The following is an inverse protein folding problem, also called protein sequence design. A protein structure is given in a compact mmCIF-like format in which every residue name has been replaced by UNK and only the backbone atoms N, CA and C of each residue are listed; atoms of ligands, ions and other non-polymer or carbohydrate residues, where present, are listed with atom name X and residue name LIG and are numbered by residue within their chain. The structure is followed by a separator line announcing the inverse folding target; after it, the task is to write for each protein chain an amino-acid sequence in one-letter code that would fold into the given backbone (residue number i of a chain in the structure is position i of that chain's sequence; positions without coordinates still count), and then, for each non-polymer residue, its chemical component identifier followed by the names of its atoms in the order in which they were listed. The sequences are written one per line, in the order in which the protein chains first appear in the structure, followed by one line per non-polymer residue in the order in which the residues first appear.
data_IF_539913130157
#
_entry.id   IF_539913130157
#
_cell.length_a   1.000
_cell.length_b   1.000
_cell.length_c   1.000
_cell.angle_alpha   90.00
_cell.angle_beta   90.00
_cell.angle_gamma   90.00
#
_symmetry.space_group_name_H-M   'P 1'
#
loop_
_entity.id
_entity.type
_entity.pdbx_description
1 polymer ?
#
# COMPACT_ATOMS: atom_id res chain seq x y z
N UNK A 1 18.25 -3.45 20.52
CA UNK A 1 17.80 -4.78 20.01
C UNK A 1 16.90 -4.00 18.49
N UNK A 2 16.89 -4.62 17.29
CA UNK A 2 16.34 -4.02 16.43
C UNK A 2 14.68 -4.76 16.68
N UNK A 3 13.91 -4.09 16.59
CA UNK A 3 12.18 -4.09 16.62
C UNK A 3 11.62 -5.40 16.06
N UNK A 4 10.73 -6.09 16.18
CA UNK A 4 10.30 -7.33 15.37
C UNK A 4 9.92 -6.77 14.03
N UNK A 5 9.40 -5.56 13.81
CA UNK A 5 8.79 -4.81 12.65
C UNK A 5 10.04 -4.80 11.52
N UNK A 6 11.14 -4.72 11.75
CA UNK A 6 12.08 -4.58 10.54
C UNK A 6 13.19 -5.98 10.26
N UNK A 7 12.50 -7.44 10.45
CA UNK A 7 12.05 -8.24 9.80
C UNK A 7 10.83 -8.70 8.55
N UNK A 8 9.81 -7.60 8.88
CA UNK A 8 9.01 -7.62 7.70
C UNK A 8 9.39 -7.20 6.37
N UNK A 9 9.01 -7.86 5.21
CA UNK A 9 9.37 -7.38 3.58
C UNK A 9 9.01 -5.36 3.43
N UNK A 10 7.54 -5.39 4.55
CA UNK A 10 6.74 -3.73 4.16
C UNK A 10 8.34 -2.71 4.78
N UNK A 11 9.15 -3.06 5.45
CA UNK A 11 10.04 -2.32 6.66
C UNK A 11 10.89 -1.98 5.72
N UNK A 12 11.92 -1.91 4.83
CA UNK A 12 13.17 -1.74 4.41
C UNK A 12 12.93 -0.27 3.26
N UNK A 13 13.34 0.67 3.66
CA UNK A 13 13.87 1.81 2.00
C UNK A 13 13.93 1.32 1.16
N UNK A 14 13.28 1.51 0.68
CA UNK A 14 13.47 1.45 -1.13
C UNK A 14 13.80 2.36 -2.10
N UNK A 15 15.02 2.49 -1.49
CA UNK A 15 15.89 4.03 -2.89
C UNK A 15 15.44 3.98 -4.25
N UNK A 16 15.10 2.74 -5.01
CA UNK A 16 15.13 2.85 -6.17
C UNK A 16 13.77 2.87 -6.38
N UNK A 17 12.75 2.86 -6.15
CA UNK A 17 11.36 2.98 -5.85
C UNK A 17 11.10 4.48 -5.38
N UNK A 18 12.07 5.05 -4.52
CA UNK A 18 11.51 6.36 -3.80
C UNK A 18 12.13 7.04 -5.10
N UNK A 19 13.35 6.85 -5.55
CA UNK A 19 13.75 7.96 -6.54
C UNK A 19 12.49 7.82 -8.07
N UNK A 20 12.20 6.76 -8.02
CA UNK A 20 11.34 6.96 -9.40
C UNK A 20 9.88 7.51 -9.55
N UNK A 21 9.45 7.37 -7.74
CA UNK A 21 8.15 7.99 -7.15
C UNK A 21 8.27 9.47 -7.02
N UNK A 22 9.33 9.46 -6.58
CA UNK A 22 9.04 11.13 -5.88
C UNK A 22 10.29 11.98 -6.90
N UNK A 23 10.99 11.37 -7.78
CA UNK A 23 11.69 12.45 -8.37
C UNK A 23 11.42 13.06 -9.62
N UNK A 24 10.33 12.74 -10.03
CA UNK A 24 9.80 13.31 -11.58
C UNK A 24 9.39 14.44 -10.80
N UNK A 25 8.87 14.97 -9.83
CA UNK A 25 8.06 15.91 -9.02
C UNK A 25 9.53 16.72 -8.12
N UNK A 26 10.43 16.26 -7.92
CA UNK A 26 11.78 16.54 -6.77
C UNK A 26 12.93 16.32 -7.48
N UNK A 27 13.34 17.01 -8.52
CA UNK A 27 14.42 16.42 -9.73
C UNK A 27 15.77 16.55 -9.00
N UNK A 28 16.09 17.22 -8.02
CA UNK A 28 17.03 17.15 -6.53
C UNK A 28 17.45 15.74 -6.26
N UNK A 29 16.69 14.80 -6.21
CA UNK A 29 16.45 13.48 -5.85
C UNK A 29 17.10 12.60 -6.47
N UNK A 30 16.49 13.19 -8.05
CA UNK A 30 17.38 12.27 -9.28
C UNK A 30 19.01 11.82 -8.61
N UNK A 31 19.68 12.86 -8.25
CA UNK A 31 21.52 12.87 -8.17
C UNK A 31 21.39 11.86 -7.15
N UNK A 32 20.71 12.17 -6.14
CA UNK A 32 21.23 11.40 -4.57
C UNK A 32 21.21 9.85 -4.71
N UNK A 33 22.76 9.41 -3.86
CA UNK A 33 23.03 8.07 -3.83
C UNK A 33 21.90 7.19 -3.03
N UNK A 34 21.80 5.79 -2.73
CA UNK A 34 20.94 5.72 -2.12
C UNK A 34 20.73 5.80 -0.60
N UNK A 35 22.45 6.28 -0.12
CA UNK A 35 22.25 6.69 1.04
C UNK A 35 21.62 7.83 1.49
N UNK A 36 21.64 8.60 0.67
CA UNK A 36 21.32 10.22 0.61
C UNK A 36 20.09 10.04 0.61
N UNK A 37 19.12 9.59 -0.29
CA UNK A 37 17.41 8.90 -0.45
C UNK A 37 17.50 8.78 0.65
N UNK A 38 17.99 7.69 1.92
CA UNK A 38 17.38 7.38 3.01
C UNK A 38 18.09 8.18 3.96
N UNK A 39 18.70 9.17 3.85
CA UNK A 39 18.58 10.30 4.68
C UNK A 39 17.95 11.37 4.65
N UNK A 40 17.82 11.43 3.14
CA UNK A 40 16.70 12.97 3.15
C UNK A 40 15.63 12.37 3.72
N UNK A 41 14.67 11.12 3.55
CA UNK A 41 13.62 10.24 3.31
C UNK A 41 13.20 10.46 5.25
N UNK A 42 14.68 9.79 6.03
CA UNK A 42 14.55 10.57 7.62
C UNK A 42 14.20 11.79 7.74
N UNK A 43 14.84 12.39 7.00
CA UNK A 43 14.94 13.78 7.58
C UNK A 43 13.74 15.04 7.83
N UNK A 44 13.57 14.44 5.92
CA UNK A 44 12.66 15.79 5.54
C UNK A 44 11.32 14.78 4.99
N UNK A 45 11.31 13.60 4.02
CA UNK A 45 10.32 12.52 3.29
C UNK A 45 9.00 12.61 4.80
N UNK A 46 9.57 11.62 5.35
CA UNK A 46 8.78 10.79 6.74
C UNK A 46 7.70 12.01 7.10
N UNK A 47 8.16 12.84 7.28
CA UNK A 47 7.43 14.34 8.22
C UNK A 47 6.21 14.81 6.74
N UNK A 48 7.13 15.09 5.64
CA UNK A 48 6.24 15.71 4.59
C UNK A 48 4.99 14.19 3.90
N UNK A 49 5.19 13.45 4.57
CA UNK A 49 4.22 12.38 4.01
C UNK A 49 4.53 11.34 3.18
N UNK A 50 6.17 11.18 2.94
CA UNK A 50 6.18 10.35 1.43
C UNK A 50 6.12 8.97 2.08
N UNK A 51 5.71 7.70 1.15
CA UNK A 51 6.22 6.26 1.83
C UNK A 51 7.58 6.09 1.60
N UNK A 52 8.00 5.49 2.55
CA UNK A 52 9.35 4.70 2.22
C UNK A 52 9.67 3.86 1.20
N UNK A 53 8.89 3.03 0.94
CA UNK A 53 8.29 1.98 0.17
C UNK A 53 7.42 1.58 -0.59
N UNK A 54 7.55 0.89 -2.15
CA UNK A 54 6.02 0.78 -2.35
C UNK A 54 5.05 -0.46 -1.07
N UNK A 55 5.16 -0.64 -0.33
CA UNK A 55 4.41 -1.37 0.14
C UNK A 55 3.42 -0.80 1.36
N UNK A 56 4.14 -0.18 1.67
CA UNK A 56 3.16 1.07 2.49
C UNK A 56 2.57 2.48 1.60
N UNK A 57 1.81 2.71 2.17
CA UNK A 57 0.68 3.85 1.82
C UNK A 57 0.60 5.18 2.95
N UNK A 58 1.60 6.14 2.83
CA UNK A 58 1.17 6.76 4.53
C UNK A 58 0.31 7.66 4.01
N UNK A 59 -0.05 8.26 2.74
CA UNK A 59 -1.35 9.10 3.01
C UNK A 59 -2.47 8.28 3.54
N UNK A 60 -3.08 7.21 2.52
CA UNK A 60 -3.91 6.46 3.50
C UNK A 60 -3.49 6.01 4.55
N UNK A 61 -2.75 5.55 5.14
CA UNK A 61 -2.71 5.33 6.33
C UNK A 61 -3.04 6.30 7.42
N UNK A 62 -2.59 7.64 7.40
CA UNK A 62 -2.92 8.58 8.37
C UNK A 62 -4.61 9.21 7.84
N UNK A 63 -5.00 9.06 7.02
CA UNK A 63 -6.27 9.34 6.94
C UNK A 63 -7.11 8.04 7.59
N UNK A 64 -6.86 6.82 7.31
CA UNK A 64 -7.47 5.83 8.00
C UNK A 64 -7.39 5.13 9.18
N UNK A 65 -6.37 6.00 9.56
CA UNK A 65 -5.51 5.58 11.33
C UNK A 65 -5.75 6.33 12.25
N UNK A 66 -6.71 6.80 12.95
CA UNK A 66 -6.61 7.47 14.14
C UNK A 66 -5.91 7.97 14.52
N UNK A 67 -5.21 6.98 15.21
CA UNK A 67 -4.68 6.57 16.28
C UNK A 67 -2.97 6.98 15.79
N UNK A 68 -2.86 7.18 14.39
CA UNK A 68 -1.35 7.39 13.79
C UNK A 68 -1.80 8.70 13.37
N UNK A 69 -2.97 9.37 13.19
CA UNK A 69 -2.86 10.74 13.27
C UNK A 69 -3.13 11.57 14.38
N UNK A 70 -3.40 10.85 15.47
CA UNK A 70 -3.26 11.36 17.20
C UNK A 70 -1.53 11.30 16.95
N UNK A 71 -1.28 10.59 17.12
CA UNK A 71 0.43 10.58 17.44
C UNK A 71 1.25 11.30 17.00
N UNK A 72 0.94 11.94 15.51
CA UNK A 72 1.40 13.08 14.81
C UNK A 72 1.22 14.05 14.93
N UNK A 73 -0.12 14.51 15.32
CA UNK A 73 -0.37 15.68 15.91
C UNK A 73 -0.14 16.33 17.21
N UNK A 74 0.03 15.00 18.17
CA UNK A 74 1.37 14.93 19.24
C UNK A 74 2.59 15.00 19.60
N UNK A 75 2.98 14.99 18.09
CA UNK A 75 4.22 14.68 17.79
C UNK A 75 5.28 13.60 18.74
N UNK A 76 4.51 12.20 18.89
CA UNK A 76 5.17 11.50 19.18
C UNK A 76 5.19 9.67 18.19
N UNK A 77 4.88 10.24 16.95
CA UNK A 77 5.39 10.13 15.79
C UNK A 77 5.88 11.25 14.87
N UNK A 78 6.47 10.67 14.07
CA UNK A 78 7.16 11.82 12.99
C UNK A 78 6.04 11.60 11.67
N UNK A 79 6.06 10.57 11.13
CA UNK A 79 5.04 9.76 10.23
C UNK A 79 3.88 8.73 10.43
N UNK A 80 2.96 8.67 9.60
CA UNK A 80 2.43 6.96 10.01
C UNK A 80 3.06 5.77 9.92
N UNK A 81 4.11 5.60 8.78
CA UNK A 81 5.17 4.60 8.68
C UNK A 81 5.87 4.17 10.26
N UNK A 82 6.48 5.61 10.91
CA UNK A 82 6.89 5.16 12.49
C UNK A 82 5.56 4.87 12.93
N UNK A 83 4.56 5.60 13.18
CA UNK A 83 3.48 4.77 14.35
C UNK A 83 3.49 3.11 13.96
N UNK A 84 2.94 2.67 12.39
CA UNK A 84 3.15 1.75 11.96
C UNK A 84 3.88 0.83 12.49
N UNK A 85 5.39 0.65 12.47
CA UNK A 85 6.63 0.91 13.26
C UNK A 85 6.02 0.16 14.18
N UNK A 86 6.25 1.16 15.13
CA UNK A 86 6.07 1.15 16.33
C UNK A 86 4.80 0.25 17.13
N UNK A 87 3.72 -0.14 16.41
CA UNK A 87 3.27 -1.42 17.04
C UNK A 87 1.80 -0.99 16.13
N UNK A 88 1.30 -0.15 15.28
CA UNK A 88 0.78 -0.12 14.26
C UNK A 88 0.19 -1.28 13.62
N UNK A 89 1.30 -1.98 13.05
CA UNK A 89 1.23 -3.51 12.21
C UNK A 89 0.65 -4.22 12.78
N UNK A 90 0.00 -4.61 13.85
CA UNK A 90 -0.91 -4.94 15.09
C UNK A 90 -2.41 -5.60 14.33
N UNK A 91 -2.78 -4.25 14.05
CA UNK A 91 -4.16 -4.19 13.91
C UNK A 91 -4.43 -3.04 13.25
N UNK A 92 -3.36 -2.30 12.45
CA UNK A 92 -4.01 -1.72 11.16
C UNK A 92 -3.20 -2.07 9.54
N UNK A 93 -3.87 -1.60 8.47
CA UNK A 93 -3.41 -2.08 7.75
C UNK A 93 -2.75 -0.89 6.47
N UNK A 94 -1.60 -1.04 6.53
CA UNK A 94 -0.82 -0.36 5.31
C UNK A 94 -0.98 0.21 4.12
N UNK A 95 -1.75 -0.21 3.84
CA UNK A 95 -2.01 0.07 2.15
C UNK A 95 -3.44 -0.33 1.92
N UNK A 96 -3.99 0.60 0.88
CA UNK A 96 -5.49 0.64 0.48
C UNK A 96 -6.04 -0.58 -0.07
N UNK A 97 -5.15 -1.26 -0.65
CA UNK A 97 -5.08 -2.76 -1.19
C UNK A 97 -5.01 -4.38 -0.61
N UNK A 98 -5.17 -3.81 1.08
CA UNK A 98 -5.05 -4.98 2.35
C UNK A 98 -5.31 -4.77 3.00
N UNK A 99 -6.44 -5.40 3.79
CA UNK A 99 -6.88 -5.62 4.99
C UNK A 99 -6.18 -6.78 6.09
N UNK A 100 -5.61 -6.63 6.67
CA UNK A 100 -5.46 -7.45 8.13
C UNK A 100 -6.72 -8.21 8.14
N UNK A 101 -7.59 -7.66 8.87
CA UNK A 101 -8.92 -8.26 8.98
C UNK A 101 -9.34 -8.84 7.88
N UNK A 102 -9.61 -8.71 7.18
CA UNK A 102 -10.27 -9.16 6.00
C UNK A 102 -8.99 -11.13 5.49
N UNK A 103 -7.99 -10.47 5.55
CA UNK A 103 -7.01 -11.41 4.92
C UNK A 103 -7.14 -12.61 6.31
N UNK A 104 -7.11 -12.25 7.54
CA UNK A 104 -6.94 -13.32 8.26
C UNK A 104 -7.99 -13.80 8.87
N UNK A 105 -9.61 -13.13 8.63
CA UNK A 105 -10.96 -14.01 8.38
C UNK A 105 -10.91 -14.77 7.57
N UNK A 106 -10.72 -14.53 6.11
CA UNK A 106 -10.80 -15.11 4.74
C UNK A 106 -10.29 -16.65 4.91
N UNK A 107 -8.83 -16.57 5.67
CA UNK A 107 -8.11 -17.75 5.64
C UNK A 107 -7.29 -17.74 7.17
N UNK A 108 -8.46 -18.90 7.44
CA UNK A 108 -8.49 -19.43 9.18
C UNK A 108 -7.02 -20.10 9.40
N UNK A 109 -6.63 -20.91 8.51
CA UNK A 109 -5.04 -21.12 8.36
C UNK A 109 -4.21 -20.29 8.85
N UNK A 110 -4.25 -18.70 8.30
CA UNK A 110 -3.16 -18.00 8.99
C UNK A 110 -3.17 -17.37 10.49
N UNK A 111 -3.41 -18.62 11.55
CA UNK A 111 -3.38 -17.82 12.78
C UNK A 111 -2.11 -17.40 13.07
N UNK A 112 -2.22 -16.69 14.39
CA UNK A 112 -1.21 -15.90 14.86
C UNK A 112 -0.12 -17.09 14.94
N UNK A 113 -0.17 -18.42 15.66
CA UNK A 113 0.47 -19.61 15.94
C UNK A 113 1.45 -19.89 14.25
N UNK A 114 0.78 -19.91 13.70
CA UNK A 114 1.32 -19.91 12.23
C UNK A 114 1.95 -19.11 11.79
N UNK A 115 1.96 -17.69 11.83
CA UNK A 115 2.30 -16.25 11.45
C UNK A 115 3.84 -16.73 12.52
N UNK A 116 3.48 -16.46 13.64
CA UNK A 116 4.53 -17.10 14.11
C UNK A 116 5.30 -18.02 14.15
N UNK A 117 4.89 -19.04 13.82
CA UNK A 117 5.98 -20.55 13.24
C UNK A 117 6.65 -20.25 11.79
N UNK A 118 6.19 -19.23 11.37
CA UNK A 118 6.58 -18.99 9.52
C UNK A 118 7.44 -17.71 9.49
N UNK A 119 8.25 -17.55 10.82
CA UNK A 119 8.63 -15.91 11.17
C UNK A 119 7.94 -14.96 10.23
N UNK A 120 6.77 -15.21 10.31
CA UNK A 120 5.86 -13.75 9.92
C UNK A 120 5.91 -12.47 11.35
N UNK A 121 6.09 -11.05 10.69
CA UNK A 121 5.53 -9.83 11.34
C UNK A 121 4.16 -10.05 11.43
N UNK A 122 3.20 -9.93 10.79
CA UNK A 122 1.71 -9.79 10.77
C UNK A 122 1.43 -10.73 9.55
N UNK A 123 0.10 -10.61 9.35
CA UNK A 123 -0.47 -11.02 8.05
C UNK A 123 -0.13 -10.07 6.48
N UNK A 124 0.17 -9.06 6.61
CA UNK A 124 0.61 -8.41 5.56
C UNK A 124 1.81 -8.74 5.29
N UNK A 125 2.59 -9.07 5.86
CA UNK A 125 3.84 -10.29 6.34
C UNK A 125 4.07 -11.19 5.47
N UNK A 126 2.80 -12.05 5.73
CA UNK A 126 2.60 -13.15 5.52
C UNK A 126 1.99 -12.84 3.84
N UNK A 127 1.20 -12.50 3.81
CA UNK A 127 0.78 -12.03 2.24
C UNK A 127 1.68 -11.59 1.74
N UNK A 128 2.25 -10.07 1.83
CA UNK A 128 3.86 -10.33 0.49
C UNK A 128 4.91 -10.92 0.11
N UNK A 129 5.33 -11.88 1.04
CA UNK A 129 6.07 -13.32 1.33
C UNK A 129 5.49 -14.49 0.56
N UNK A 130 4.07 -15.03 0.47
CA UNK A 130 3.80 -16.18 0.50
C UNK A 130 2.34 -15.72 -0.13
N UNK A 131 1.36 -15.13 0.75
CA UNK A 131 -0.29 -14.89 0.03
C UNK A 131 -0.56 -14.67 -1.50
N UNK A 132 0.34 -14.01 -1.78
CA UNK A 132 0.40 -13.06 -3.10
C UNK A 132 0.76 -14.40 -4.29
N UNK A 133 1.96 -15.29 -3.80
CA UNK A 133 1.92 -15.97 -4.87
C UNK A 133 0.79 -17.32 -4.62
N UNK A 134 0.46 -17.55 -3.97
CA UNK A 134 -0.94 -18.01 -3.74
C UNK A 134 -1.91 -17.96 -3.94
N UNK A 135 -1.73 -16.60 -4.45
CA UNK A 135 -3.13 -15.86 -5.47
C UNK A 135 -4.18 -15.87 -3.76
N UNK A 136 -4.22 -15.88 -3.00
CA UNK A 136 -4.48 -15.03 -2.02
C UNK A 136 -5.06 -13.41 -2.16
N UNK A 137 -6.16 -13.01 -1.67
CA UNK A 137 -6.82 -12.18 -1.28
C UNK A 137 -6.31 -11.86 -0.56
N UNK A 138 -5.73 -10.39 -0.63
CA UNK A 138 -5.45 -9.40 0.44
C UNK A 138 -6.78 -8.20 0.46
N UNK A 139 -7.64 -7.93 0.20
CA UNK A 139 -8.76 -7.14 0.32
C UNK A 139 -9.84 -7.63 -0.92
N UNK A 140 -11.49 -6.91 -0.26
CA UNK A 140 -12.15 -7.45 -1.30
C UNK A 140 -11.95 -6.78 -2.66
N UNK A 141 -11.47 -5.65 -2.81
CA UNK A 141 -11.17 -5.35 -4.12
C UNK A 141 -10.06 -5.19 -4.92
N UNK A 142 -9.46 -6.37 -4.26
CA UNK A 142 -8.25 -7.05 -5.24
C UNK A 142 -8.36 -8.05 -5.20
N UNK A 143 -8.98 -9.11 -5.87
CA UNK A 143 -9.26 -10.73 -6.66
C UNK A 143 -7.37 -10.73 -7.65
N UNK A 144 -6.54 -11.79 -7.06
CA UNK A 144 -5.48 -11.96 -7.78
C UNK A 144 -5.50 -12.41 -9.13
N UNK A 145 -6.90 -13.47 -9.03
CA UNK A 145 -6.87 -13.89 -10.66
C UNK A 145 -8.07 -12.95 -11.52
N UNK A 146 -8.52 -11.98 -11.04
CA UNK A 146 -9.40 -11.01 -11.79
C UNK A 146 -8.41 -10.43 -12.11
N UNK A 147 -7.44 -9.84 -11.21
CA UNK A 147 -6.34 -9.32 -11.85
C UNK A 147 -5.63 -9.25 -13.01
N UNK A 148 -5.44 -10.67 -12.47
CA UNK A 148 -4.07 -11.24 -13.57
C UNK A 148 -5.19 -11.72 -14.75
N UNK A 149 -6.28 -11.68 -15.23
CA UNK A 149 -6.92 -11.81 -16.38
C UNK A 149 -6.90 -10.77 -17.17
N UNK A 150 -7.20 -9.63 -15.96
CA UNK A 150 -7.61 -7.85 -16.97
C UNK A 150 -6.20 -7.15 -17.41
N UNK A 151 -5.42 -7.37 -16.54
CA UNK A 151 -4.11 -6.58 -16.32
C UNK A 151 -3.27 -6.66 -17.84
N UNK A 152 -2.66 -5.58 -18.18
CA UNK A 152 -1.65 -5.59 -19.68
C UNK A 152 -0.66 -6.53 -19.53
N UNK A 153 -0.41 -7.09 -20.87
CA UNK A 153 0.70 -7.54 -20.88
C UNK A 153 2.40 -6.87 -21.06
N UNK A 154 3.04 -7.04 -19.54
CA UNK A 154 4.33 -6.43 -19.87
C UNK A 154 5.10 -7.41 -19.40
N UNK A 155 6.13 -7.92 -20.58
CA UNK A 155 7.23 -9.01 -20.11
C UNK A 155 7.86 -8.84 -18.94
N UNK A 156 7.99 -7.55 -18.68
CA UNK A 156 8.97 -7.08 -17.49
C UNK A 156 8.27 -7.50 -16.19
N UNK A 157 6.73 -7.70 -16.43
CA UNK A 157 6.05 -7.81 -14.70
C UNK A 157 6.24 -9.40 -14.64
N UNK A 158 5.83 -10.23 -16.21
CA UNK A 158 5.50 -11.36 -15.61
C UNK A 158 5.85 -12.61 -14.80
N UNK A 159 7.33 -12.18 -14.40
CA UNK A 159 7.73 -13.00 -13.33
C UNK A 159 7.16 -12.58 -12.14
N UNK A 160 6.34 -10.94 -11.85
CA UNK A 160 6.23 -10.67 -10.15
C UNK A 160 5.07 -11.30 -10.05
N UNK A 161 4.71 -11.85 -8.57
CA UNK A 161 3.32 -12.03 -8.09
C UNK A 161 2.20 -10.89 -8.73
N UNK A 162 1.14 -11.55 -8.22
CA UNK A 162 -0.24 -10.60 -8.86
C UNK A 162 -0.09 -9.34 -8.00
N UNK A 163 -0.46 -8.99 -6.52
CA UNK A 163 -0.29 -8.04 -6.59
C UNK A 163 0.82 -7.30 -6.51
N UNK A 164 1.97 -7.36 -6.18
CA UNK A 164 3.84 -7.36 -7.13
C UNK A 164 3.44 -6.36 -7.78
N UNK A 165 2.71 -7.28 -9.47
CA UNK A 165 2.57 -6.83 -10.56
C UNK A 165 1.73 -5.81 -10.73
N UNK A 166 0.83 -5.44 -9.95
CA UNK A 166 0.31 -4.08 -9.84
C UNK A 166 0.91 -3.44 -8.89
N UNK A 167 1.93 -3.55 -7.77
CA UNK A 167 2.20 -2.54 -7.56
C UNK A 167 3.61 -2.01 -8.11
N UNK A 168 3.92 -2.75 -8.86
CA UNK A 168 5.05 -2.19 -10.20
C UNK A 168 4.32 -1.21 -11.33
N UNK A 169 3.13 -1.41 -11.14
CA UNK A 169 2.34 -1.02 -12.61
C UNK A 169 2.29 0.32 -12.77
N UNK A 170 1.76 0.91 -13.42
CA UNK A 170 1.20 2.55 -13.30
C UNK A 170 0.18 3.03 -11.86
N UNK A 171 0.26 4.15 -11.44
CA UNK A 171 -1.07 4.11 -10.60
C UNK A 171 -1.79 4.38 -10.89
N UNK A 172 -2.40 4.76 -12.41
CA UNK A 172 -3.53 4.55 -13.11
C UNK A 172 -3.94 3.92 -13.51
N UNK A 173 -3.07 2.42 -13.36
CA UNK A 173 -3.87 0.91 -14.18
C UNK A 173 -5.44 0.77 -13.72
N UNK A 174 -5.61 1.15 -12.59
CA UNK A 174 -6.96 0.67 -11.29
C UNK A 174 -7.99 1.94 -12.33
N UNK A 175 -7.89 2.37 -13.09
CA UNK A 175 -8.53 3.41 -13.75
C UNK A 175 -9.12 3.17 -14.70
N UNK A 176 -8.82 2.14 -15.42
CA UNK A 176 -9.03 0.99 -16.45
C UNK A 176 -9.25 -0.58 -17.02
N UNK A 177 -8.88 -1.22 -15.78
CA UNK A 177 -8.88 -2.65 -15.70
C UNK A 177 -9.81 -2.80 -14.76
N UNK A 178 -10.54 -4.07 -14.33
CA UNK A 178 -11.01 -4.80 -13.26
C UNK A 178 -10.05 -5.40 -12.45
N UNK A 179 -9.73 -4.84 -11.07
CA UNK A 179 -9.76 -5.48 -10.07
C UNK A 179 -9.55 -6.97 -9.22
N UNK A 180 -11.65 -6.51 -9.26
CA UNK A 180 -11.99 -7.64 -8.66
C UNK A 180 -13.73 -7.54 -8.88
N UNK A 181 -14.47 -8.59 -8.67
CA UNK A 181 -16.05 -8.22 -9.07
C UNK A 181 -16.57 -7.51 -8.39
N UNK A 182 -15.81 -6.72 -7.30
CA UNK A 182 -16.84 -5.52 -6.25
C UNK A 182 -16.42 -3.99 -6.72
N UNK A 183 -16.04 -4.25 -8.20
CA UNK A 183 -15.88 -2.48 -8.42
C UNK A 183 -15.49 -2.89 -9.69
N UNK A 184 -16.15 -1.95 -10.62
CA UNK A 184 -15.91 -1.54 -12.29
C UNK A 184 -15.81 -0.29 -11.98
N UNK A 185 -14.31 0.24 -13.00
CA UNK A 185 -13.52 1.31 -12.55
C UNK A 185 -14.45 2.18 -14.06
N UNK A 186 -14.72 1.15 -15.05
CA UNK A 186 -15.80 2.27 -16.58
C UNK A 186 -16.83 2.70 -15.68
N UNK A 187 -17.81 2.05 -14.82
CA UNK A 187 -19.29 2.25 -14.31
C UNK A 187 -18.46 3.35 -13.58
N UNK A 188 -17.91 3.53 -12.60
CA UNK A 188 -17.99 4.28 -11.72
C UNK A 188 -17.61 5.82 -12.02
N UNK A 189 -16.06 5.94 -13.23
CA UNK A 189 -15.77 7.09 -13.85
C UNK A 189 -17.04 7.65 -14.54
N UNK A 190 -18.15 6.75 -15.16
CA UNK A 190 -19.32 7.47 -15.40
C UNK A 190 -19.93 8.07 -14.58
N UNK A 191 -20.39 7.78 -13.40
CA UNK A 191 -21.13 7.98 -12.17
C UNK A 191 -20.71 8.99 -11.35
N UNK A 192 -19.21 8.90 -11.02
CA UNK A 192 -18.48 9.90 -10.54
C UNK A 192 -17.65 11.13 -11.36
N UNK A 193 -18.06 12.12 -11.86
CA UNK A 193 -17.19 13.14 -12.60
C UNK A 193 -16.12 13.68 -11.65
N UNK A 194 -16.53 13.63 -10.29
CA UNK A 194 -15.47 14.11 -9.05
C UNK A 194 -14.36 13.50 -8.86
N UNK A 195 -14.36 12.21 -9.38
CA UNK A 195 -13.48 10.95 -9.30
C UNK A 195 -12.58 11.05 -9.90
N UNK A 196 -13.10 11.35 -11.53
CA UNK A 196 -12.23 11.42 -12.54
C UNK A 196 -11.39 13.17 -12.20
N UNK A 197 -11.91 13.72 -12.11
CA UNK A 197 -11.30 15.35 -11.61
C UNK A 197 -10.77 14.99 -10.33
N UNK A 198 -10.64 14.71 -9.49
CA UNK A 198 -9.38 14.42 -8.60
C UNK A 198 -8.22 13.34 -9.00
N UNK A 199 -8.62 12.73 -9.53
CA UNK A 199 -7.14 12.01 -10.40
C UNK A 199 -6.81 12.94 -11.01
N UNK A 200 -7.32 13.41 -12.39
CA UNK A 200 -6.97 14.28 -13.49
C UNK A 200 -6.06 15.22 -13.00
N UNK A 201 -6.42 15.86 -11.90
CA UNK A 201 -5.85 16.43 -10.37
C UNK A 201 -4.41 16.18 -9.72
N UNK A 202 -4.59 15.04 -9.88
CA UNK A 202 -3.01 14.33 -8.80
C UNK A 202 -3.59 13.96 -6.91
N UNK A 203 -5.33 14.47 -6.93
CA UNK A 203 -5.89 14.09 -5.31
C UNK A 203 -6.16 12.86 -4.96
N UNK A 204 -5.90 12.10 -6.20
CA UNK A 204 -6.17 10.66 -6.29
C UNK A 204 -5.30 9.87 -7.16
N UNK A 205 -4.43 8.38 -6.66
CA UNK A 205 -3.77 8.22 -7.91
C UNK A 205 -4.68 7.66 -8.91
N UNK A 206 -5.80 6.78 -8.53
CA UNK A 206 -6.73 6.66 -9.48
C UNK A 206 -8.61 6.45 -8.67
N UNK A 207 -9.15 5.79 -9.27
CA UNK A 207 -10.62 6.47 -9.14
C UNK A 207 -10.96 4.98 -7.71
N UNK A 208 -10.30 4.10 -7.72
CA UNK A 208 -10.67 3.12 -7.28
C UNK A 208 -10.03 3.35 -5.53
N UNK A 209 -8.96 4.18 -5.41
CA UNK A 209 -8.60 4.69 -4.47
C UNK A 209 -9.23 6.05 -4.10
N UNK A 210 -10.09 7.07 -4.76
CA UNK A 210 -11.20 7.83 -4.37
C UNK A 210 -11.76 7.15 -4.06
N UNK A 211 -12.67 6.10 -4.57
CA UNK A 211 -13.56 5.43 -4.14
C UNK A 211 -13.64 4.92 -2.97
N UNK A 212 -12.36 4.53 -1.93
CA UNK A 212 -12.08 3.97 -1.18
C UNK A 212 -11.93 4.92 0.17
N UNK A 213 -11.62 6.04 -0.34
CA UNK A 213 -11.26 6.95 0.65
C UNK A 213 -12.72 8.07 0.77
N UNK A 214 -13.81 7.98 -0.29
CA UNK A 214 -14.82 8.82 0.13
C UNK A 214 -15.94 7.55 0.64
N UNK A 215 -15.86 6.34 0.63
CA UNK A 215 -16.45 5.78 0.83
C UNK A 215 -16.66 4.90 2.68
N UNK A 216 -16.53 6.25 3.35
CA UNK A 216 -16.27 6.18 4.79
C UNK A 216 -17.39 5.51 5.41
N UNK A 217 -17.53 5.05 7.25
CA UNK A 217 -16.82 4.20 7.57
C UNK A 217 -18.33 3.46 8.45
N UNK A 218 -19.30 3.86 7.79
CA UNK A 218 -20.66 2.90 8.99
C UNK A 218 -21.53 2.02 8.00
N UNK A 219 -20.49 1.25 6.86
CA UNK A 219 -21.54 0.39 6.26
C UNK A 219 -20.95 -1.04 6.49
N UNK A 220 -19.93 -1.67 7.05
CA UNK A 220 -19.71 -2.81 7.21
C UNK A 220 -18.90 -3.18 8.52
#
# INVERSE_FOLDING_TARGET
MPSKASEALWYPFDANWYRAEYGAIMDALLSFSDHELEQWYKVEGASSGHSPNRYFNEEWYRVNCSEAAEAITNGTCVSGFEHYCNGGYKSFSPHYLFSERYYLQRYPDISEQNLQAGGFVNGYDHFLRSGDKEKRSGHLFFDPNVYMQNRPTDPNLNSLTPFMNLLHSAHTLPNSITLSDHFNPAWYRALSPDAVMAVEYGFAPNVLYHFLSTFTPDRF
#
